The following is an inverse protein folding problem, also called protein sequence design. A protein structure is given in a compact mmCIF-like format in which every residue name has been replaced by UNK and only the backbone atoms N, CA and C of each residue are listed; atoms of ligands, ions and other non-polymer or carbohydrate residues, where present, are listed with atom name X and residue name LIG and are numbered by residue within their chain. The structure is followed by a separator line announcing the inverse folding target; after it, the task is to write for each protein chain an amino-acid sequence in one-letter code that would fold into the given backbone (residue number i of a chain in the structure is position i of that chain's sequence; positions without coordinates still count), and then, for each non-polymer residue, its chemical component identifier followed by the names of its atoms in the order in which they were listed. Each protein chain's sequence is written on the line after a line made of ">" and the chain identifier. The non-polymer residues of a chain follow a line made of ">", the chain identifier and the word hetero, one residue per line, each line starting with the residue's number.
data_IF_185746048943
#
_entry.id   IF_185746048943
#
_cell.length_a   1.000
_cell.length_b   1.000
_cell.length_c   1.000
_cell.angle_alpha   90.00
_cell.angle_beta   90.00
_cell.angle_gamma   90.00
#
_symmetry.space_group_name_H-M   'P 1'
#
loop_
_entity.id
_entity.type
_entity.pdbx_description
1 polymer ?
#
# COMPACT_ATOMS: atom_id res chain seq x y z
N UNK A 1 0.51 -0.41 -5.75
CA UNK A 1 1.30 0.57 -6.57
C UNK A 1 1.55 0.36 -8.33
N UNK A 2 1.25 -1.22 -8.51
CA UNK A 2 1.24 -1.15 -10.52
C UNK A 2 0.29 -0.13 -10.82
N UNK A 3 -0.72 -0.15 -10.31
CA UNK A 3 -1.64 0.70 -11.55
C UNK A 3 -1.14 2.15 -11.22
N UNK A 4 -0.60 3.08 -10.14
CA UNK A 4 0.21 3.79 -10.61
C UNK A 4 0.95 3.93 -11.74
N UNK A 5 1.96 3.05 -11.31
CA UNK A 5 3.28 2.82 -12.54
C UNK A 5 2.58 2.83 -13.75
N UNK A 6 1.76 1.97 -14.27
CA UNK A 6 1.24 1.61 -15.38
C UNK A 6 0.36 2.95 -15.92
N UNK A 7 0.06 3.42 -14.78
CA UNK A 7 -0.66 4.88 -15.37
C UNK A 7 1.19 5.50 -16.05
N UNK A 8 1.70 5.46 -15.13
CA UNK A 8 3.25 6.52 -16.13
C UNK A 8 3.62 5.71 -17.20
N UNK A 9 3.61 4.59 -17.91
CA UNK A 9 3.61 4.05 -18.77
C UNK A 9 3.08 4.12 -19.55
N UNK A 10 1.97 4.19 -19.92
CA UNK A 10 0.95 5.08 -20.97
C UNK A 10 0.99 6.49 -20.90
N UNK A 11 1.64 7.49 -20.15
CA UNK A 11 1.81 8.33 -20.48
C UNK A 11 2.92 8.59 -20.95
N UNK A 12 4.29 7.96 -20.85
CA UNK A 12 5.94 7.87 -21.32
C UNK A 12 5.95 6.38 -22.38
N UNK A 13 5.64 6.61 -23.74
CA UNK A 13 6.15 5.17 -24.45
C UNK A 13 7.68 5.40 -24.17
N UNK A 14 7.80 4.60 -24.97
CA UNK A 14 9.59 4.33 -24.94
C UNK A 14 9.85 4.01 -26.68
N UNK A 15 11.03 4.55 -26.37
CA UNK A 15 12.01 4.43 -27.90
C UNK A 15 12.81 3.41 -27.74
N UNK A 16 13.49 3.45 -26.70
CA UNK A 16 14.63 2.17 -26.72
C UNK A 16 13.96 0.94 -26.92
N UNK A 17 14.50 0.61 -27.92
CA UNK A 17 14.04 -0.92 -28.59
C UNK A 17 14.52 -2.06 -27.65
N UNK A 18 15.45 -2.26 -27.14
CA UNK A 18 16.06 -3.20 -26.25
C UNK A 18 15.55 -3.10 -25.31
N UNK A 19 14.77 -1.83 -24.23
CA UNK A 19 13.93 -1.58 -23.13
C UNK A 19 12.81 -2.53 -23.78
N UNK A 20 12.18 -2.20 -24.64
CA UNK A 20 10.84 -2.59 -25.22
C UNK A 20 10.40 -4.17 -25.49
N UNK A 21 11.88 -4.72 -26.08
CA UNK A 21 12.37 -6.06 -26.08
C UNK A 21 12.23 -6.95 -25.07
N UNK A 22 13.06 -6.32 -24.05
CA UNK A 22 13.06 -6.69 -22.82
C UNK A 22 11.63 -7.27 -22.14
N UNK A 23 11.01 -6.24 -22.14
CA UNK A 23 9.46 -6.01 -21.80
C UNK A 23 8.77 -7.37 -22.24
N UNK A 24 8.59 -6.91 -23.65
CA UNK A 24 8.15 -7.96 -24.42
C UNK A 24 8.72 -9.77 -24.12
N UNK A 25 9.94 -9.93 -24.05
CA UNK A 25 10.63 -11.21 -24.14
C UNK A 25 10.03 -11.60 -22.41
N UNK A 26 9.81 -10.64 -21.48
CA UNK A 26 8.66 -11.11 -19.97
C UNK A 26 7.89 -11.26 -20.26
N UNK A 27 6.35 -10.53 -21.13
CA UNK A 27 5.17 -11.10 -21.46
C UNK A 27 5.26 -12.54 -21.72
N UNK A 28 6.10 -12.60 -22.82
CA UNK A 28 6.30 -13.41 -23.59
C UNK A 28 6.38 -14.77 -22.57
N UNK A 29 7.48 -14.77 -21.74
CA UNK A 29 8.09 -15.48 -20.93
C UNK A 29 6.85 -15.65 -19.91
N UNK A 30 5.85 -15.28 -19.24
CA UNK A 30 4.94 -15.63 -18.49
C UNK A 30 3.35 -15.88 -19.36
N UNK A 31 3.28 -15.85 -20.25
CA UNK A 31 1.89 -16.30 -21.31
C UNK A 31 2.69 -18.26 -21.36
N UNK A 32 3.65 -18.36 -21.07
CA UNK A 32 4.22 -19.57 -21.45
C UNK A 32 4.30 -20.41 -19.88
N UNK A 33 3.83 -19.54 -19.02
CA UNK A 33 4.53 -20.63 -17.34
C UNK A 33 3.29 -19.79 -16.82
N UNK A 34 1.83 -20.20 -16.99
CA UNK A 34 0.57 -19.84 -16.21
C UNK A 34 0.51 -19.90 -15.09
N UNK A 35 1.28 -21.15 -14.42
CA UNK A 35 1.33 -21.67 -12.74
C UNK A 35 1.97 -20.44 -11.75
N UNK A 36 3.16 -19.82 -12.28
CA UNK A 36 4.20 -18.99 -12.10
C UNK A 36 3.59 -17.54 -12.00
N UNK A 37 2.78 -17.36 -13.17
CA UNK A 37 1.49 -16.00 -13.41
C UNK A 37 0.75 -16.41 -11.88
N UNK A 38 -0.10 -17.22 -12.31
CA UNK A 38 -1.08 -17.08 -11.23
C UNK A 38 -0.67 -17.09 -9.84
N UNK A 39 0.41 -17.88 -9.17
CA UNK A 39 0.81 -17.62 -7.68
C UNK A 39 1.62 -16.36 -7.63
N UNK A 40 2.66 -15.71 -8.48
CA UNK A 40 2.80 -14.23 -8.57
C UNK A 40 2.08 -13.38 -8.49
N UNK A 41 0.56 -13.34 -8.98
CA UNK A 41 -0.64 -12.51 -8.96
C UNK A 41 -1.59 -12.61 -7.66
N UNK A 42 -1.60 -13.67 -6.81
CA UNK A 42 -2.15 -14.17 -5.43
C UNK A 42 -1.24 -13.07 -4.76
N UNK A 43 0.30 -13.68 -4.75
CA UNK A 43 1.53 -13.20 -3.96
C UNK A 43 0.97 -11.41 -3.96
N UNK A 44 1.03 -10.82 -4.89
CA UNK A 44 1.19 -9.16 -5.21
C UNK A 44 0.02 -8.57 -4.81
N UNK A 45 -1.08 -9.14 -4.69
CA UNK A 45 -2.34 -8.66 -3.55
C UNK A 45 -2.14 -8.48 -2.57
N UNK A 46 -0.95 -8.76 -1.53
CA UNK A 46 -0.55 -8.69 -0.23
C UNK A 46 0.36 -7.77 -0.26
N UNK A 47 1.18 -7.27 -1.31
CA UNK A 47 2.17 -6.48 -1.20
C UNK A 47 1.61 -4.98 -1.50
N UNK A 48 1.80 -4.04 -0.29
CA UNK A 48 1.34 -2.59 0.19
C UNK A 48 2.57 -1.74 -0.51
N UNK A 49 1.77 -0.49 -0.02
CA UNK A 49 3.03 1.07 -0.41
C UNK A 49 4.05 0.71 1.56
N UNK A 50 4.90 0.60 0.74
CA UNK A 50 5.63 0.09 2.24
C UNK A 50 6.51 1.58 2.48
N UNK A 51 6.99 2.26 1.42
CA UNK A 51 6.89 3.43 2.00
C UNK A 51 5.87 4.97 2.31
N UNK A 52 4.73 4.53 2.10
CA UNK A 52 3.32 5.11 2.73
C UNK A 52 3.40 4.50 4.35
N UNK A 53 3.51 3.70 4.34
CA UNK A 53 3.48 2.61 6.22
C UNK A 53 4.44 3.31 6.20
N UNK A 54 6.04 3.14 6.70
CA UNK A 54 6.73 3.76 7.48
C UNK A 54 6.63 5.23 7.51
N UNK A 55 6.56 6.46 6.34
CA UNK A 55 5.95 7.38 6.68
C UNK A 55 4.52 7.99 7.85
N UNK A 56 3.60 7.12 7.69
CA UNK A 56 2.60 6.48 9.27
C UNK A 56 3.78 6.30 10.41
N UNK A 57 4.63 5.42 10.46
CA UNK A 57 5.08 4.59 11.53
C UNK A 57 5.93 5.80 12.38
N UNK A 58 6.85 6.86 11.25
CA UNK A 58 7.60 7.86 12.00
C UNK A 58 6.69 9.20 11.90
N UNK A 59 5.33 9.43 11.41
CA UNK A 59 4.62 10.65 12.34
C UNK A 59 3.99 10.08 13.80
N UNK A 60 4.55 11.42 14.37
CA UNK A 60 4.58 11.54 15.91
C UNK A 60 3.02 11.79 16.18
N UNK A 61 1.93 11.80 14.94
CA UNK A 61 0.25 12.10 15.50
C UNK A 61 -0.63 10.63 15.10
N UNK A 62 0.29 10.19 14.21
CA UNK A 62 -0.75 8.46 14.25
C UNK A 62 0.15 7.87 14.83
N UNK A 63 -1.04 6.95 15.67
CA UNK A 63 -1.00 5.62 15.79
C UNK A 63 -1.21 4.57 15.01
N UNK A 64 -0.02 3.91 15.28
CA UNK A 64 0.79 2.35 14.66
C UNK A 64 -0.99 1.50 15.48
N UNK A 65 -1.48 0.62 14.58
CA UNK A 65 -1.91 -0.39 15.57
C UNK A 65 -1.29 -1.69 15.26
N UNK A 66 -1.42 -2.42 15.68
CA UNK A 66 -1.03 -3.95 15.82
C UNK A 66 -1.41 -4.62 14.14
N UNK A 67 -2.83 -4.09 13.44
CA UNK A 67 -2.94 -4.41 12.22
C UNK A 67 -2.27 -3.82 10.95
N UNK A 68 -1.61 -2.57 11.03
CA UNK A 68 -0.75 -1.87 10.77
C UNK A 68 0.55 -2.71 10.73
N UNK A 69 0.90 -3.11 11.73
CA UNK A 69 2.48 -4.00 11.75
C UNK A 69 1.89 -5.06 11.12
N UNK A 70 0.96 -5.62 11.28
CA UNK A 70 0.63 -6.93 10.52
C UNK A 70 0.37 -6.95 9.12
N UNK A 71 -0.23 -6.10 8.46
CA UNK A 71 -0.32 -5.75 7.07
C UNK A 71 1.95 -5.40 6.36
N UNK A 72 2.10 -4.39 7.07
CA UNK A 72 3.57 -4.64 6.90
C UNK A 72 4.85 -5.83 6.68
N UNK A 73 4.39 -6.59 7.86
CA UNK A 73 5.16 -7.97 8.12
C UNK A 73 4.62 -8.88 7.12
N UNK A 74 3.38 -8.72 6.97
CA UNK A 74 2.77 -9.93 5.77
C UNK A 74 3.06 -9.08 3.89
N UNK A 75 3.48 -7.94 4.13
CA UNK A 75 3.73 -7.43 2.86
C UNK A 75 5.40 -7.78 2.57
N UNK A 76 5.75 -7.66 3.87
CA UNK A 76 7.53 -8.12 3.34
C UNK A 76 7.61 -10.06 3.50
N UNK A 77 7.10 -10.51 3.82
CA UNK A 77 6.67 -11.84 4.07
C UNK A 77 6.06 -12.58 2.11
N UNK A 78 5.58 -11.54 1.53
CA UNK A 78 4.92 -11.82 0.46
C UNK A 78 6.19 -11.22 -0.80
N UNK A 79 6.96 -10.12 -0.40
CA UNK A 79 7.88 -9.92 -1.20
C UNK A 79 9.26 -10.84 -0.94
N UNK A 80 9.44 -11.48 0.00
CA UNK A 80 10.26 -12.90 0.01
C UNK A 80 9.84 -13.66 -0.35
N UNK A 81 8.51 -14.07 -0.80
CA UNK A 81 7.54 -15.28 -1.45
C UNK A 81 8.14 -14.91 -2.49
N UNK A 82 7.62 -13.91 -3.73
CA UNK A 82 7.97 -13.54 -5.01
C UNK A 82 9.54 -14.37 -5.13
N UNK A 83 10.45 -14.07 -4.87
CA UNK A 83 11.43 -14.48 -4.55
C UNK A 83 11.48 -15.95 -4.48
N UNK A 84 10.68 -16.84 -3.75
CA UNK A 84 10.96 -18.41 -3.70
C UNK A 84 10.22 -18.61 -5.08
N UNK A 85 9.02 -17.87 -5.50
CA UNK A 85 8.27 -18.29 -6.30
C UNK A 85 9.44 -18.27 -7.93
N UNK A 86 10.20 -17.31 -7.81
CA UNK A 86 10.97 -17.81 -9.20
C UNK A 86 11.97 -18.80 -8.61
N UNK A 87 13.05 -18.52 -7.60
CA UNK A 87 13.76 -19.78 -7.48
C UNK A 87 13.11 -21.24 -7.89
N UNK A 88 11.66 -21.57 -7.13
CA UNK A 88 10.93 -23.03 -7.55
C UNK A 88 10.02 -23.20 -8.49
N UNK A 89 9.36 -22.35 -9.11
CA UNK A 89 8.97 -22.26 -9.95
C UNK A 89 9.70 -22.06 -11.88
N UNK A 90 10.94 -21.63 -11.52
CA UNK A 90 11.54 -22.09 -12.56
C UNK A 90 12.09 -23.45 -12.80
N UNK A 91 11.14 -24.24 -13.58
CA UNK A 91 12.49 -25.66 -14.21
C UNK A 91 13.45 -25.68 -14.98
N UNK A 92 14.18 -26.74 -14.75
CA UNK A 92 15.51 -26.40 -15.81
C UNK A 92 14.87 -25.79 -17.30
N UNK A 93 13.73 -26.27 -18.06
CA UNK A 93 13.26 -26.18 -19.01
C UNK A 93 13.07 -24.98 -19.50
N UNK A 94 12.41 -23.74 -18.39
CA UNK A 94 12.08 -22.58 -18.14
C UNK A 94 13.57 -21.80 -18.15
N UNK A 95 14.44 -22.37 -17.30
CA UNK A 95 15.58 -21.56 -17.18
C UNK A 95 16.18 -21.48 -18.56
N UNK A 96 15.83 -22.10 -19.28
CA UNK A 96 16.99 -22.59 -20.72
C UNK A 96 16.51 -21.70 -21.56
N UNK A 97 14.78 -21.30 -21.21
CA UNK A 97 14.09 -20.63 -22.14
C UNK A 97 14.28 -18.97 -21.57
N UNK A 98 15.14 -18.62 -20.35
CA UNK A 98 14.84 -17.77 -19.76
C UNK A 98 16.64 -17.20 -20.67
N UNK A 99 17.60 -17.95 -20.66
CA UNK A 99 18.33 -17.58 -21.10
C UNK A 99 18.89 -17.87 -22.60
N UNK A 100 18.30 -17.98 -23.53
CA UNK A 100 17.27 -17.88 -24.65
C UNK A 100 16.62 -16.36 -24.79
N UNK A 101 16.13 -15.93 -24.14
CA UNK A 101 15.41 -14.72 -24.44
C UNK A 101 16.38 -13.67 -23.73
N UNK A 102 17.20 -13.47 -22.91
CA UNK A 102 18.06 -12.74 -22.67
C UNK A 102 17.36 -11.78 -21.46
N UNK A 103 16.64 -12.59 -20.50
CA UNK A 103 15.78 -11.70 -19.39
C UNK A 103 16.79 -11.72 -18.33
N UNK A 104 16.40 -10.79 -17.41
CA UNK A 104 17.71 -11.06 -16.05
C UNK A 104 16.51 -10.75 -15.76
N UNK A 105 15.53 -11.28 -15.44
CA UNK A 105 14.54 -11.07 -14.41
C UNK A 105 14.50 -11.94 -12.91
N UNK A 106 15.07 -13.04 -13.08
CA UNK A 106 15.92 -13.78 -11.50
C UNK A 106 17.06 -12.57 -11.01
N UNK A 107 17.61 -12.39 -11.67
CA UNK A 107 18.45 -11.40 -11.23
C UNK A 107 18.81 -10.03 -10.65
N UNK A 108 17.12 -9.50 -11.57
CA UNK A 108 16.67 -8.10 -10.99
C UNK A 108 16.21 -9.00 -9.72
N UNK A 109 15.27 -9.63 -9.43
CA UNK A 109 14.36 -10.06 -8.43
C UNK A 109 15.52 -10.69 -6.90
N UNK A 110 16.37 -11.28 -7.47
CA UNK A 110 17.62 -11.55 -6.49
C UNK A 110 18.14 -10.19 -5.98
N UNK A 111 18.39 -9.23 -6.78
CA UNK A 111 19.35 -7.84 -6.27
C UNK A 111 18.05 -7.13 -5.82
N UNK A 112 16.77 -7.50 -5.99
CA UNK A 112 16.02 -6.36 -5.42
C UNK A 112 15.39 -6.85 -4.17
N UNK A 113 15.15 -7.90 -4.10
CA UNK A 113 14.55 -8.81 -3.33
C UNK A 113 16.39 -9.40 -2.08
N UNK A 114 16.67 -8.62 -0.88
CA UNK A 114 17.99 -9.06 -0.58
C UNK A 114 17.74 -9.82 0.73
N UNK A 115 18.74 -10.74 1.22
CA UNK A 115 18.66 -10.87 2.65
C UNK A 115 18.26 -9.75 3.44
N UNK A 116 18.39 -9.22 3.50
CA UNK A 116 18.05 -7.52 4.54
C UNK A 116 16.67 -7.36 4.54
N UNK A 117 15.83 -7.88 3.56
CA UNK A 117 14.39 -8.07 3.73
C UNK A 117 13.95 -8.86 5.22
N UNK A 118 14.47 -10.17 5.02
CA UNK A 118 14.83 -11.14 5.61
C UNK A 118 14.91 -10.65 7.40
N UNK A 119 16.02 -9.87 7.45
CA UNK A 119 16.59 -9.11 8.44
C UNK A 119 15.64 -8.22 9.26
N UNK A 120 14.70 -7.89 8.57
CA UNK A 120 13.98 -6.68 8.52
C UNK A 120 12.92 -7.20 9.35
N UNK A 121 12.19 -8.22 8.93
CA UNK A 121 11.04 -9.23 9.38
C UNK A 121 11.35 -9.89 10.84
N UNK A 122 12.15 -10.70 10.75
CA UNK A 122 13.19 -11.26 11.31
C UNK A 122 12.93 -9.74 13.11
N UNK A 123 13.54 -8.78 12.76
CA UNK A 123 13.59 -7.94 13.88
C UNK A 123 12.23 -7.18 14.23
N UNK A 124 11.17 -7.20 13.48
CA UNK A 124 9.96 -6.60 13.80
C UNK A 124 8.98 -8.03 14.20
N UNK A 125 9.26 -9.09 14.09
CA UNK A 125 8.69 -10.05 14.60
C UNK A 125 9.29 -10.04 15.96
N UNK A 126 10.51 -9.60 16.07
CA UNK A 126 11.35 -10.29 17.74
C UNK A 126 10.51 -8.80 18.10
N UNK A 127 10.29 -7.77 17.95
CA UNK A 127 9.79 -6.73 18.66
C UNK A 127 8.51 -6.91 18.96
N UNK A 128 7.85 -7.05 17.62
CA UNK A 128 6.32 -7.04 18.12
C UNK A 128 5.29 -8.19 17.87
N UNK A 129 4.27 -7.96 19.36
CA UNK A 129 3.68 -9.04 18.81
C UNK A 129 1.99 -8.88 18.55
N UNK A 130 1.69 -9.57 16.90
CA UNK A 130 0.85 -9.13 16.11
C UNK A 130 0.06 -9.88 16.62
N UNK A 131 0.05 -11.15 17.32
CA UNK A 131 -1.38 -11.91 18.06
C UNK A 131 -1.67 -12.14 19.39
N UNK A 132 -1.66 -10.52 19.99
CA UNK A 132 -1.87 -10.35 21.24
C UNK A 132 -3.37 -9.34 20.86
N UNK A 133 -4.45 -9.76 20.81
CA UNK A 133 -5.76 -8.81 21.41
C UNK A 133 -5.55 -8.48 22.23
N UNK A 134 -6.74 -7.27 22.72
CA UNK A 134 -6.71 -6.30 23.60
C UNK A 134 -7.45 -7.58 25.12
N UNK A 135 -6.96 -8.50 25.08
CA UNK A 135 -7.46 -9.12 26.49
C UNK A 135 -7.45 -8.34 27.97
N UNK A 136 -6.37 -7.88 27.93
CA UNK A 136 -6.47 -7.53 28.85
C UNK A 136 -6.55 -6.01 29.67
N UNK A 137 -7.12 -5.16 28.56
CA UNK A 137 -8.10 -3.70 29.24
C UNK A 137 -6.82 -2.97 28.54
N UNK A 138 -5.72 -3.26 27.81
CA UNK A 138 -4.71 -2.20 27.68
C UNK A 138 -4.07 -2.76 26.44
N UNK A 139 -3.99 -1.54 25.02
CA UNK A 139 -3.59 -1.67 23.97
C UNK A 139 -1.95 -2.10 23.83
N UNK A 140 -1.64 -3.60 24.21
CA UNK A 140 -0.06 -3.53 23.94
C UNK A 140 0.27 -4.42 22.46
N UNK A 141 1.48 -3.98 22.05
CA UNK A 141 2.51 -4.20 20.99
C UNK A 141 3.56 -4.43 21.20
N UNK A 142 4.04 -4.55 22.42
CA UNK A 142 5.61 -5.23 22.40
C UNK A 142 5.65 -6.49 22.79
N UNK A 143 6.24 -7.36 22.60
CA UNK A 143 6.64 -8.79 23.07
C UNK A 143 7.01 -8.85 24.43
N UNK A 144 6.58 -10.03 25.24
CA UNK A 144 6.96 -10.46 26.18
C UNK A 144 8.24 -10.49 26.70
N UNK A 145 9.25 -10.72 27.62
CA UNK A 145 10.49 -11.05 27.72
C UNK A 145 11.28 -10.19 26.70
N UNK A 146 10.61 -9.16 26.29
CA UNK A 146 12.26 -8.11 25.44
C UNK A 146 12.74 -7.31 26.78
N UNK A 147 12.08 -6.70 27.54
CA UNK A 147 12.49 -5.42 28.55
C UNK A 147 12.00 -6.05 29.98
N UNK A 148 12.50 -6.54 30.78
CA UNK A 148 12.57 -6.98 32.46
C UNK A 148 12.04 -5.77 32.67
N UNK A 149 12.12 -4.53 32.71
CA UNK A 149 11.74 -3.22 32.83
C UNK A 149 9.91 -2.86 32.77
N UNK A 150 9.68 -3.34 31.40
CA UNK A 150 8.51 -3.02 30.78
C UNK A 150 7.65 -4.37 31.09
N UNK A 151 8.29 -5.57 31.21
CA UNK A 151 7.26 -6.49 31.62
C UNK A 151 7.29 -6.65 33.59
N UNK A 152 7.86 -6.17 34.58
CA UNK A 152 7.77 -5.29 35.65
C UNK A 152 6.50 -4.65 35.65
N UNK A 153 6.84 -3.54 35.28
CA UNK A 153 5.45 -2.59 34.75
C UNK A 153 4.08 -3.41 34.61
N UNK A 154 4.00 -4.28 33.91
CA UNK A 154 2.99 -4.46 33.25
C UNK A 154 2.51 -5.43 34.44
N UNK A 155 3.38 -6.33 34.81
CA UNK A 155 2.87 -7.38 36.32
C UNK A 155 2.72 -6.56 37.18
N UNK A 156 3.33 -5.51 37.76
CA UNK A 156 2.16 -4.70 38.58
C UNK A 156 1.35 -3.92 38.29
N UNK A 157 1.04 -3.82 37.04
CA UNK A 157 -0.58 -3.27 36.29
C UNK A 157 -1.71 -4.37 36.50
N UNK A 158 -1.10 -5.20 36.25
CA UNK A 158 -2.40 -6.66 36.36
C UNK A 158 -2.66 -7.13 37.50
N UNK A 159 -1.51 -7.08 38.38
CA UNK A 159 -1.94 -7.51 39.78
C UNK A 159 -2.25 -6.40 40.57
N UNK A 160 -2.84 -5.12 40.03
CA UNK A 160 -3.11 -3.85 40.81
C UNK A 160 -4.84 -3.44 41.09
N UNK A 161 -5.54 -4.22 40.79
CA UNK A 161 -7.28 -4.55 41.24
C UNK A 161 -6.97 -5.11 41.80
N UNK A 162 -6.20 -6.32 42.03
CA UNK A 162 -6.20 -7.42 43.61
C UNK A 162 -5.81 -6.91 44.86
N UNK A 163 -4.60 -6.12 44.41
CA UNK A 163 -3.82 -4.95 45.81
C UNK A 163 -4.64 -4.34 45.82
N UNK A 164 -5.66 -3.13 44.80
CA UNK A 164 -6.53 -2.20 45.65
C UNK A 164 -7.61 -2.78 46.24
N UNK A 165 -8.20 -3.70 45.44
CA UNK A 165 -9.28 -4.55 46.43
C UNK A 165 -8.66 -4.94 48.13
N UNK A 166 -7.54 -5.13 48.49
CA UNK A 166 -7.00 -5.15 49.23
C UNK A 166 -6.74 -4.37 50.43
N UNK A 167 -6.34 -3.44 49.42
CA UNK A 167 -6.28 -2.17 50.22
C UNK A 167 -7.74 -1.21 50.82
N UNK A 168 -8.18 -1.31 50.16
CA UNK A 168 -9.62 -0.83 50.37
C UNK A 168 -10.49 -1.73 51.36
N UNK A 169 -10.58 -3.11 51.15
CA UNK A 169 -10.74 -3.78 52.27
C UNK A 169 -10.08 -3.20 53.90
N UNK A 170 -8.90 -3.32 53.64
CA UNK A 170 -7.83 -2.46 54.98
C UNK A 170 -8.01 -1.44 55.35
N UNK A 171 -8.66 -0.27 54.51
CA UNK A 171 -8.84 1.11 54.82
C UNK A 171 -10.08 0.95 55.42
N UNK A 172 -11.31 0.23 54.72
CA UNK A 172 -12.40 -0.17 55.28
C UNK A 172 -12.93 -0.41 56.51
N UNK A 173 -11.76 -1.14 57.04
CA UNK A 173 -11.93 -1.85 58.40
C UNK A 173 -11.37 -0.81 59.69
N UNK A 174 -10.73 0.19 59.40
CA UNK A 174 -10.31 1.45 60.02
C UNK A 174 -10.86 2.53 59.75
N UNK A 175 -12.13 2.57 59.46
CA UNK A 175 -12.91 3.64 59.48
C UNK A 175 -13.68 3.44 60.97
N UNK A 176 -13.33 4.75 61.98
CA UNK A 176 -14.24 4.89 63.31
C UNK A 176 -15.35 4.69 63.39
N UNK A 177 -16.50 4.93 62.27
CA UNK A 177 -18.03 4.44 61.86
C UNK A 177 -18.44 3.14 61.03
N UNK A 178 -19.21 2.59 61.26
CA UNK A 178 -19.85 1.75 59.66
C UNK A 178 -20.47 2.75 58.82
N UNK A 179 -20.10 3.33 57.79
CA UNK A 179 -20.74 3.79 56.70
C UNK A 179 -21.81 3.30 56.93
N UNK A 180 -23.02 3.78 56.69
CA UNK A 180 -24.45 3.21 56.29
C UNK A 180 -24.26 3.03 54.46
N UNK A 181 -23.28 2.92 53.73
CA UNK A 181 -23.43 2.37 52.37
C UNK A 181 -23.82 1.56 51.71
N UNK A 182 -24.43 1.25 50.76
CA UNK A 182 -25.28 0.47 50.49
C UNK A 182 -23.97 -1.09 49.70
N UNK A 183 -22.56 -0.10 49.18
CA UNK A 183 -21.95 -0.97 48.77
C UNK A 183 -20.55 -0.23 49.70
N UNK A 184 -19.59 -1.08 49.97
CA UNK A 184 -18.22 -0.80 50.90
C UNK A 184 -17.86 0.23 49.14
N UNK A 185 -17.03 1.93 50.31
CA UNK A 185 -16.11 2.66 49.21
C UNK A 185 -14.59 2.08 48.76
N UNK A 186 -14.14 1.86 47.58
CA UNK A 186 -13.09 1.18 46.98
C UNK A 186 -12.68 2.34 46.28
N UNK A 187 -10.69 1.88 46.58
CA UNK A 187 -9.85 2.54 45.89
C UNK A 187 -9.24 1.80 44.47
N UNK A 188 -9.91 2.81 43.88
CA UNK A 188 -9.96 3.04 41.89
C UNK A 188 -8.38 3.87 41.75
N UNK A 189 -7.69 2.60 40.44
CA UNK A 189 -6.66 3.99 39.57
C UNK A 189 -7.79 4.26 38.64
N UNK A 190 -7.26 5.44 38.36
CA UNK A 190 -7.71 6.48 37.17
C UNK A 190 -6.81 6.99 36.40
N UNK A 191 -6.40 6.79 34.87
CA UNK A 191 -5.15 6.82 34.51
C UNK A 191 -5.22 8.70 33.80
N UNK A 192 -4.08 9.13 34.39
CA UNK A 192 -3.95 10.99 34.66
C UNK A 192 -4.61 11.15 35.98
N UNK A 193 -5.47 10.68 36.84
CA UNK A 193 -5.61 11.65 38.05
C UNK A 193 -4.86 10.78 39.14
N UNK A 194 -4.77 9.42 39.29
CA UNK A 194 -3.77 8.95 40.08
C UNK A 194 -5.17 7.43 40.86
N UNK A 195 -4.72 7.90 41.88
CA UNK A 195 -5.40 6.43 42.96
C UNK A 195 -6.39 7.38 43.65
N UNK A 196 -7.88 6.99 44.16
CA UNK A 196 -9.18 7.76 44.17
C UNK A 196 -9.97 6.43 45.15
N UNK A 197 -10.86 6.98 46.27
CA UNK A 197 -11.53 6.48 47.34
C UNK A 197 -12.62 6.98 46.92
N UNK A 198 -13.34 6.17 45.72
CA UNK A 198 -14.59 6.08 45.49
C UNK A 198 -15.98 5.81 46.47
N UNK A 199 -16.96 6.69 46.78
CA UNK A 199 -17.77 6.28 47.09
C UNK A 199 -19.10 6.04 46.10
N UNK A 200 -20.07 5.15 46.46
CA UNK A 200 -21.56 5.27 45.71
C UNK A 200 -22.53 5.71 46.10
N UNK A 201 -23.50 5.98 45.38
CA UNK A 201 -24.78 6.69 45.56
C UNK A 201 -24.90 7.98 46.41
N UNK A 202 -23.69 7.86 47.47
CA UNK A 202 -24.53 9.09 48.49
C UNK A 202 -23.20 9.73 48.39
N UNK A 203 -22.64 11.07 48.35
CA UNK A 203 -22.02 11.88 48.52
C UNK A 203 -21.85 11.97 49.95
N UNK A 204 -20.50 12.09 50.58
CA UNK A 204 -20.14 12.20 52.31
C UNK A 204 -20.42 13.90 52.48
N UNK A 205 -21.17 13.60 53.78
CA UNK A 205 -21.56 15.24 54.26
C UNK A 205 -21.29 15.92 54.58
N UNK A 206 -20.98 17.32 54.76
CA UNK A 206 -19.81 18.22 55.01
C UNK A 206 -19.99 17.87 56.36
N UNK A 207 -20.52 17.50 56.99
CA UNK A 207 -21.04 17.24 58.95
C UNK A 207 -19.72 16.31 59.20
N UNK A 208 -19.55 14.61 57.90
CA UNK A 208 -18.64 13.74 58.52
C UNK A 208 -17.31 14.20 57.86
N UNK A 209 -17.17 15.14 56.84
CA UNK A 209 -15.96 15.30 56.08
C UNK A 209 -15.45 16.36 57.20
N UNK A 210 -15.70 17.27 58.13
CA UNK A 210 -15.28 18.13 59.14
C UNK A 210 -14.69 16.88 60.01
N UNK A 211 -15.18 15.44 60.16
CA UNK A 211 -14.92 14.65 61.27
C UNK A 211 -13.05 14.20 60.27
N UNK A 212 -13.49 13.52 59.17
CA UNK A 212 -12.30 13.01 58.00
C UNK A 212 -11.50 14.07 57.68
N UNK A 213 -10.56 14.70 58.36
CA UNK A 213 -9.64 15.66 58.15
C UNK A 213 -8.68 15.53 56.77
N UNK A 214 -8.88 14.37 56.49
CA UNK A 214 -7.38 13.66 55.42
C UNK A 214 -8.27 13.84 53.72
N UNK A 215 -9.92 13.74 53.73
CA UNK A 215 -10.40 13.86 52.43
C UNK A 215 -10.81 15.26 51.78
N UNK A 216 -10.37 14.99 50.85
CA UNK A 216 -10.73 16.15 49.19
C UNK A 216 -11.15 15.39 48.55
N UNK A 217 -12.46 16.47 48.19
CA UNK A 217 -13.22 16.08 46.75
C UNK A 217 -12.41 15.76 46.26
N UNK A 218 -12.59 15.28 44.97
CA UNK A 218 -12.01 15.55 43.38
C UNK A 218 -12.82 15.64 42.44
N UNK A 219 -13.60 14.61 42.12
CA UNK A 219 -15.08 15.56 41.01
C UNK A 219 -15.92 14.31 41.31
N UNK A 220 -17.20 14.12 40.85
CA UNK A 220 -18.20 13.07 40.67
C UNK A 220 -18.67 12.36 39.43
N UNK A 221 -18.80 11.24 39.15
CA UNK A 221 -19.31 10.79 37.42
C UNK A 221 -20.72 10.12 37.69
N UNK A 222 -21.84 11.34 36.85
CA UNK A 222 -22.97 11.25 37.14
C UNK A 222 -23.65 9.51 36.13
N UNK A 223 -23.04 8.53 36.36
CA UNK A 223 -23.83 7.39 35.81
C UNK A 223 -25.12 6.36 36.17
N UNK A 224 -24.68 5.08 35.79
CA UNK A 224 -26.14 4.03 36.42
C UNK A 224 -25.88 4.38 37.98
N UNK A 225 -24.73 4.52 38.47
CA UNK A 225 -24.66 4.70 39.80
C UNK A 225 -23.80 6.02 39.80
N UNK A 226 -24.21 7.04 41.19
CA UNK A 226 -23.28 8.02 41.54
C UNK A 226 -22.20 7.89 41.83
N UNK A 227 -20.98 8.04 41.49
CA UNK A 227 -20.06 7.91 41.69
C UNK A 227 -19.30 8.95 42.26
N UNK A 228 -18.45 9.35 43.86
CA UNK A 228 -18.06 10.85 43.95
C UNK A 228 -16.70 10.09 44.36
N UNK A 229 -15.77 10.62 43.84
CA UNK A 229 -13.94 10.33 44.11
C UNK A 229 -13.20 11.31 45.00
N UNK A 230 -12.33 10.88 45.78
CA UNK A 230 -11.69 11.61 46.76
C UNK A 230 -10.41 11.28 46.81
N UNK A 231 -9.29 12.24 47.42
CA UNK A 231 -8.11 12.15 47.81
C UNK A 231 -8.47 11.87 49.08
N UNK A 232 -7.24 10.62 49.70
CA UNK A 232 -6.99 10.32 50.96
C UNK A 232 -5.57 10.52 51.18
N UNK A 233 -5.41 10.83 52.43
CA UNK A 233 -3.86 10.32 52.72
C UNK A 233 -3.21 8.92 52.02
N UNK A 234 -3.90 7.92 52.48
CA UNK A 234 -3.75 6.56 51.73
C UNK A 234 -3.38 6.49 50.42
N UNK A 235 -4.32 7.33 49.53
CA UNK A 235 -4.20 7.41 47.82
C UNK A 235 -3.41 8.12 47.72
N UNK A 236 -2.84 9.20 48.31
CA UNK A 236 -1.67 9.76 47.63
C UNK A 236 -0.66 9.17 48.34
N UNK A 237 -0.11 8.19 49.30
CA UNK A 237 0.77 7.41 49.38
C UNK A 237 1.07 6.61 48.45
N UNK A 238 -0.30 6.00 47.69
CA UNK A 238 -0.33 5.13 46.76
C UNK A 238 0.10 6.03 45.25
N UNK A 239 -0.10 6.99 45.20
CA UNK A 239 0.43 7.90 44.28
C UNK A 239 1.66 7.85 44.14
N UNK A 240 2.29 8.09 45.27
CA UNK A 240 4.04 8.71 45.14
C UNK A 240 4.95 7.46 45.35
N UNK A 241 4.38 6.40 45.64
CA UNK A 241 4.76 4.85 45.51
C UNK A 241 5.11 4.24 44.10
N UNK A 242 3.28 4.24 43.92
CA UNK A 242 2.64 3.82 42.68
C UNK A 242 3.58 4.44 41.46
N UNK A 243 2.81 5.43 41.29
CA UNK A 243 2.51 6.70 40.61
C UNK A 243 1.66 6.46 39.19
N UNK A 244 2.12 6.60 38.06
CA UNK A 244 1.03 6.69 36.85
C UNK A 244 1.92 5.07 35.79
N UNK A 245 1.64 4.18 36.34
CA UNK A 245 2.03 3.09 36.43
C UNK A 245 1.64 2.42 35.11
N UNK A 246 0.10 3.22 34.33
CA UNK A 246 -0.20 3.07 32.78
C UNK A 246 0.53 4.02 31.95
N UNK A 247 0.78 5.20 32.27
CA UNK A 247 1.56 6.11 31.56
C UNK A 247 2.95 5.47 31.24
N UNK A 248 3.34 5.10 32.59
CA UNK A 248 4.89 4.52 31.98
C UNK A 248 4.89 3.37 31.15
N UNK A 249 4.36 2.85 31.68
CA UNK A 249 4.31 1.09 30.27
C UNK A 249 3.90 2.14 29.05
N UNK A 250 3.24 2.80 28.72
CA UNK A 250 3.24 3.55 27.44
C UNK A 250 4.23 4.52 26.70
N UNK A 251 4.84 5.32 27.38
CA UNK A 251 6.00 5.91 27.23
C UNK A 251 7.10 4.74 26.99
N UNK A 252 7.61 3.69 27.96
CA UNK A 252 8.32 2.98 27.17
C UNK A 252 7.88 2.04 26.34
N UNK A 253 6.46 1.41 25.81
CA UNK A 253 6.34 0.68 24.79
C UNK A 253 6.46 1.93 23.57
N UNK A 254 6.09 3.08 23.43
CA UNK A 254 6.17 4.24 22.37
C UNK A 254 8.05 4.30 22.25
N UNK A 255 8.58 4.26 23.19
CA UNK A 255 10.13 4.60 23.14
C UNK A 255 10.47 3.18 21.97
N UNK A 256 10.04 1.85 22.92
CA UNK A 256 10.08 0.83 22.23
C UNK A 256 10.45 0.23 20.47
N UNK A 257 9.23 1.29 19.98
CA UNK A 257 8.62 1.05 18.97
C UNK A 257 9.25 2.29 18.14
N UNK A 258 9.27 3.46 18.81
CA UNK A 258 10.22 4.47 18.38
C UNK A 258 11.55 4.00 17.19
N UNK A 259 12.63 3.05 18.46
CA UNK A 259 13.83 2.30 18.40
C UNK A 259 13.65 1.41 16.80
N UNK A 260 12.70 1.07 17.48
CA UNK A 260 12.46 -0.50 16.35
C UNK A 260 11.82 0.29 14.56
N UNK A 261 11.31 1.32 14.75
CA UNK A 261 11.40 2.25 13.27
C UNK A 261 12.20 3.02 12.84
N UNK A 262 12.99 3.82 13.80
CA UNK A 262 14.39 4.37 13.32
C UNK A 262 15.55 2.82 13.02
N UNK A 263 15.47 1.62 13.57
CA UNK A 263 16.14 0.63 13.11
C UNK A 263 15.30 0.26 11.49
N UNK A 264 14.36 -0.11 11.09
CA UNK A 264 13.63 -0.41 9.94
C UNK A 264 13.85 0.89 8.90
N UNK A 265 13.65 2.34 9.55
CA UNK A 265 14.28 2.84 8.40
C UNK A 265 14.99 3.46 7.62
N UNK A 266 16.54 2.24 8.12
CA UNK A 266 17.73 2.37 7.57
C UNK A 266 18.06 1.56 6.36
N UNK A 267 16.70 0.90 6.35
CA UNK A 267 16.41 -0.15 5.10
C UNK A 267 15.24 0.24 4.06
N UNK A 268 15.08 1.21 4.23
CA UNK A 268 14.05 2.44 3.25
C UNK A 268 14.19 1.93 1.97
N UNK A 269 15.36 2.48 1.57
CA UNK A 269 16.19 1.94 0.11
C UNK A 269 16.37 0.71 -0.61
N UNK A 270 16.59 -0.24 0.34
CA UNK A 270 15.79 -1.81 0.15
C UNK A 270 14.34 -2.30 0.14
N UNK A 271 13.77 -1.82 1.07
CA UNK A 271 12.71 -1.63 0.72
C UNK A 271 11.90 -1.18 -0.48
N UNK A 272 12.24 -0.02 -0.72
CA UNK A 272 11.65 0.85 -2.25
C UNK A 272 12.13 -0.03 -2.81
N UNK A 273 13.26 -0.73 -2.88
CA UNK A 273 13.85 -1.54 -4.23
C UNK A 273 12.64 -2.51 -4.47
N UNK A 274 12.42 -2.91 -3.33
CA UNK A 274 11.90 -4.65 -3.96
C UNK A 274 10.36 -4.15 -3.97
N UNK A 275 10.16 -3.07 -3.25
CA UNK A 275 8.34 -2.57 -3.88
C UNK A 275 8.11 -2.38 -4.88
N UNK A 276 9.28 -1.69 -5.64
CA UNK A 276 9.32 -1.01 -6.93
C UNK A 276 9.40 -2.44 -7.67
N UNK A 277 10.29 -3.22 -7.77
CA UNK A 277 10.29 -4.41 -8.56
C UNK A 277 8.79 -5.29 -8.69
N UNK A 278 8.42 -5.09 -6.90
CA UNK A 278 7.11 -5.56 -7.41
C UNK A 278 5.88 -5.29 -8.15
N UNK A 279 5.78 -3.93 -8.10
CA UNK A 279 5.12 -3.20 -9.13
C UNK A 279 5.62 -3.02 -10.48
N UNK A 280 6.44 -3.23 -10.66
CA UNK A 280 7.04 -3.05 -12.08
C UNK A 280 6.50 -4.73 -12.91
N UNK A 281 6.73 -5.75 -11.70
CA UNK A 281 5.92 -7.43 -11.88
C UNK A 281 4.61 -7.17 -12.36
N UNK A 282 3.86 -6.08 -11.50
CA UNK A 282 2.06 -6.19 -11.06
C UNK A 282 1.48 -5.78 -12.67
N UNK A 283 2.37 -4.88 -13.30
CA UNK A 283 2.71 -3.88 -14.33
C UNK A 283 2.71 -5.11 -15.75
N UNK A 284 3.45 -5.89 -15.82
CA UNK A 284 3.78 -6.81 -17.02
C UNK A 284 2.83 -8.07 -16.86
N UNK A 285 3.16 -9.02 -15.48
CA UNK A 285 1.53 -9.78 -15.38
C UNK A 285 0.17 -9.23 -15.39
N UNK A 286 -0.40 -7.86 -15.85
CA UNK A 286 -1.20 -7.15 -16.15
C UNK A 286 -1.27 -7.56 -17.62
N UNK A 287 -0.46 -6.77 -17.75
CA UNK A 287 -0.23 -6.55 -19.71
C UNK A 287 -0.32 -8.50 -19.96
N UNK A 288 0.62 -9.42 -19.77
CA UNK A 288 0.53 -10.42 -20.29
C UNK A 288 -0.93 -10.85 -19.96
N UNK A 289 -1.83 -10.96 -19.20
CA UNK A 289 -3.16 -11.48 -18.82
C UNK A 289 -4.27 -10.81 -19.72
N UNK A 290 -4.02 -9.38 -19.88
CA UNK A 290 -4.58 -8.85 -21.52
C UNK A 290 -4.13 -9.20 -22.39
N UNK A 291 -3.33 -10.17 -22.64
CA UNK A 291 -2.93 -10.14 -24.23
C UNK A 291 -3.38 -11.60 -24.07
N UNK A 292 -3.39 -12.64 -23.46
CA UNK A 292 -4.05 -13.51 -23.07
C UNK A 292 -5.10 -13.71 -23.47
N UNK A 293 -6.15 -13.05 -22.71
CA UNK A 293 -7.37 -12.84 -22.59
C UNK A 293 -8.31 -12.37 -24.05
N UNK A 294 -7.57 -11.12 -24.60
CA UNK A 294 -8.25 -10.88 -25.89
C UNK A 294 -7.31 -11.32 -26.95
N UNK A 295 -6.56 -12.32 -26.72
CA UNK A 295 -5.71 -12.79 -28.18
C UNK A 295 -4.55 -12.26 -28.61
N UNK A 296 -3.92 -11.06 -27.90
CA UNK A 296 -3.00 -10.11 -28.74
C UNK A 296 -1.75 -10.99 -28.93
N UNK A 297 -1.41 -10.06 -29.79
CA UNK A 297 0.34 -11.01 -30.57
C UNK A 297 1.51 -9.89 -30.25
N UNK A 298 2.47 -10.71 -30.45
CA UNK A 298 3.92 -9.93 -30.19
C UNK A 298 3.99 -8.82 -31.23
N UNK A 299 4.50 -7.97 -31.23
CA UNK A 299 4.94 -7.05 -32.23
C UNK A 299 6.15 -7.13 -32.44
N UNK A 300 6.67 -6.96 -33.33
CA UNK A 300 8.11 -6.83 -33.96
C UNK A 300 8.42 -5.05 -34.13
N UNK A 301 9.61 -4.81 -33.55
CA UNK A 301 9.86 -3.60 -33.58
C UNK A 301 10.87 -3.10 -34.46
N UNK A 302 10.83 -2.31 -35.62
CA UNK A 302 12.39 -1.52 -36.65
C UNK A 302 12.40 -0.50 -36.10
N UNK A 303 13.67 -0.28 -36.27
CA UNK A 303 14.11 0.78 -37.06
C UNK A 303 13.58 1.32 -38.13
N UNK A 304 13.04 0.82 -39.57
CA UNK A 304 12.96 1.20 -41.01
C UNK A 304 11.29 2.06 -40.47
N UNK A 305 11.20 2.84 -41.32
CA UNK A 305 9.63 3.43 -41.18
C UNK A 305 8.86 2.76 -41.95
N UNK A 306 8.44 1.53 -41.26
CA UNK A 306 7.55 0.62 -41.76
C UNK A 306 6.68 0.23 -40.63
N UNK A 307 5.07 -0.05 -41.30
CA UNK A 307 3.86 -0.28 -40.47
C UNK A 307 3.21 -0.69 -41.11
N UNK A 308 3.76 -2.16 -40.85
CA UNK A 308 2.58 -3.70 -41.04
C UNK A 308 1.54 -4.41 -39.98
N UNK A 309 0.24 -3.92 -40.23
CA UNK A 309 -0.69 -4.42 -39.25
C UNK A 309 -1.66 -5.52 -40.05
N UNK A 310 -1.37 -7.00 -39.72
CA UNK A 310 -2.53 -8.03 -40.38
C UNK A 310 -4.06 -8.04 -39.05
N UNK A 311 -4.99 -7.69 -39.89
CA UNK A 311 -6.26 -8.18 -38.60
C UNK A 311 -6.35 -7.21 -37.71
N UNK A 312 -5.59 -5.94 -37.65
CA UNK A 312 -5.69 -5.15 -36.40
C UNK A 312 -6.97 -4.98 -35.94
N UNK A 313 -7.30 -4.66 -34.55
CA UNK A 313 -8.31 -4.55 -33.80
C UNK A 313 -8.44 -3.33 -33.18
N UNK A 314 -9.57 -2.73 -32.93
CA UNK A 314 -9.51 -1.38 -31.47
C UNK A 314 -9.65 -2.14 -30.28
N UNK A 315 -8.64 -1.93 -29.69
CA UNK A 315 -8.75 -2.72 -28.31
C UNK A 315 -9.91 -2.11 -27.28
N UNK A 316 -10.38 -1.19 -27.21
CA UNK A 316 -11.88 -0.42 -26.42
C UNK A 316 -12.90 -0.87 -27.37
N UNK A 317 -12.73 -0.58 -28.57
CA UNK A 317 -14.15 -1.15 -29.20
C UNK A 317 -14.62 -2.16 -29.42
N UNK A 318 -13.64 -3.30 -29.44
CA UNK A 318 -13.79 -4.88 -29.83
C UNK A 318 -14.64 -4.88 -28.76
N UNK A 319 -14.72 -4.47 -27.46
CA UNK A 319 -15.48 -4.91 -25.91
C UNK A 319 -16.66 -4.77 -26.18
N UNK A 320 -17.21 -3.56 -26.79
CA UNK A 320 -18.53 -2.90 -26.69
C UNK A 320 -19.43 -3.28 -27.77
N UNK A 321 -18.88 -4.29 -28.59
CA UNK A 321 -19.53 -4.58 -30.23
C UNK A 321 -19.45 -6.28 -30.02
N UNK A 322 -20.48 -7.58 -30.59
CA UNK A 322 -20.68 -8.05 -30.27
C UNK A 322 -19.34 -9.16 -31.72
N UNK A 323 -19.71 -8.37 -32.35
CA UNK A 323 -18.82 -8.40 -33.72
C UNK A 323 -17.87 -7.42 -34.22
N UNK A 324 -16.53 -7.58 -33.66
CA UNK A 324 -15.36 -6.06 -34.71
C UNK A 324 -15.07 -6.94 -35.74
N UNK A 325 -15.13 -6.03 -37.27
CA UNK A 325 -14.17 -6.40 -38.17
C UNK A 325 -13.02 -6.11 -38.28
N UNK A 326 -11.93 -6.98 -38.14
CA UNK A 326 -10.88 -6.70 -38.18
C UNK A 326 -10.09 -6.06 -39.40
N UNK A 327 -9.25 -5.39 -39.55
CA UNK A 327 -8.83 -4.03 -40.52
C UNK A 327 -7.17 -4.54 -40.76
N UNK A 328 -6.77 -4.73 -41.80
CA UNK A 328 -4.96 -4.72 -42.42
C UNK A 328 -4.94 -2.95 -42.60
N UNK A 329 -3.35 -2.63 -42.05
CA UNK A 329 -2.52 -1.60 -42.63
C UNK A 329 -1.39 -1.77 -43.13
N UNK A 330 -0.88 -1.08 -44.18
CA UNK A 330 -0.19 -1.04 -44.75
C UNK A 330 0.92 0.59 -44.88
N UNK A 331 1.57 0.90 -44.19
CA UNK A 331 2.69 2.28 -44.90
C UNK A 331 3.95 1.81 -44.66
N UNK A 332 4.29 2.31 -46.14
CA UNK A 332 5.58 1.49 -45.99
C UNK A 332 6.31 3.43 -46.65
N UNK A 333 7.91 3.05 -47.28
CA UNK A 333 8.53 4.31 -47.80
C UNK A 333 7.86 4.79 -48.74
N UNK A 334 7.28 3.90 -50.02
CA UNK A 334 6.01 3.99 -50.69
C UNK A 334 4.90 4.11 -50.28
N UNK A 335 4.31 5.18 -50.07
CA UNK A 335 3.00 5.67 -49.73
C UNK A 335 2.74 5.66 -48.40
N UNK A 336 3.91 7.13 -47.67
CA UNK A 336 3.60 7.30 -46.30
C UNK A 336 1.87 8.29 -45.84
N UNK A 337 1.20 8.48 -47.20
CA UNK A 337 -0.04 9.19 -46.75
C UNK A 337 -0.90 7.98 -47.49
N UNK A 338 -2.01 7.87 -46.40
CA UNK A 338 -3.42 6.85 -46.40
C UNK A 338 -4.46 7.86 -47.04
N UNK A 339 -5.48 8.44 -47.78
CA UNK A 339 -6.43 9.36 -47.99
C UNK A 339 -8.01 7.75 -47.81
N UNK A 340 -7.87 7.88 -46.56
CA UNK A 340 -9.29 7.27 -45.87
C UNK A 340 -10.85 7.73 -46.13
N UNK A 341 -11.39 7.13 -47.32
CA UNK A 341 -12.66 7.72 -47.85
C UNK A 341 -14.05 7.17 -47.83
N UNK A 342 -14.86 7.34 -47.43
CA UNK A 342 -16.35 6.45 -46.71
C UNK A 342 -17.23 7.18 -46.54
N UNK A 343 -18.82 6.64 -46.61
CA UNK A 343 -19.95 7.36 -45.96
C UNK A 343 -19.58 7.30 -44.50
N UNK A 344 -20.52 8.48 -43.72
CA UNK A 344 -20.17 8.86 -42.17
C UNK A 344 -20.74 7.54 -41.79
N UNK A 345 -20.09 7.25 -40.20
CA UNK A 345 -20.54 5.77 -39.91
C UNK A 345 -19.94 4.65 -40.31
N UNK A 346 -19.39 4.67 -41.17
CA UNK A 346 -18.30 3.71 -41.56
C UNK A 346 -17.63 3.21 -40.90
N UNK A 347 -16.98 3.35 -39.67
CA UNK A 347 -16.10 3.35 -38.80
C UNK A 347 -14.28 4.11 -38.84
N UNK A 348 -14.66 4.78 -39.98
CA UNK A 348 -13.30 5.58 -40.49
C UNK A 348 -11.77 6.27 -39.12
N UNK A 349 -12.98 6.82 -38.07
CA UNK A 349 -12.11 7.56 -37.21
C UNK A 349 -11.62 6.14 -36.16
N UNK A 350 -12.36 5.29 -36.22
CA UNK A 350 -12.14 4.09 -35.44
C UNK A 350 -11.03 3.50 -36.11
N UNK A 351 -11.30 2.97 -37.26
CA UNK A 351 -9.69 2.51 -38.03
C UNK A 351 -8.55 3.77 -37.80
N UNK A 352 -8.47 4.76 -37.83
CA UNK A 352 -7.05 5.88 -37.62
C UNK A 352 -7.32 5.25 -36.07
N UNK A 353 -7.82 5.66 -35.11
CA UNK A 353 -7.69 5.43 -33.85
C UNK A 353 -6.72 3.84 -33.39
N UNK A 354 -7.65 3.16 -34.07
CA UNK A 354 -7.10 2.05 -34.15
C UNK A 354 -5.31 1.51 -34.16
N UNK A 355 -5.24 2.12 -35.02
CA UNK A 355 -3.80 2.39 -36.15
C UNK A 355 -2.40 2.79 -35.12
N UNK A 356 -3.44 4.07 -34.51
CA UNK A 356 -2.81 4.50 -33.33
C UNK A 356 -2.54 3.80 -32.35
N UNK A 357 -3.45 2.78 -31.44
CA UNK A 357 -3.69 2.46 -30.04
C UNK A 357 -2.85 1.26 -31.09
N UNK A 358 -2.61 0.73 -31.69
CA UNK A 358 -1.79 -0.62 -32.05
C UNK A 358 -0.01 -0.37 -31.89
N UNK A 359 0.36 0.97 -32.72
CA UNK A 359 1.22 1.46 -32.45
C UNK A 359 1.77 2.29 -31.00
N UNK A 360 1.40 2.90 -30.44
CA UNK A 360 1.22 2.84 -28.65
C UNK A 360 1.09 1.87 -28.03
N UNK A 361 0.36 0.81 -27.88
CA UNK A 361 0.65 -0.63 -27.33
C UNK A 361 2.23 -1.18 -27.10
N UNK A 362 2.51 -1.40 -28.52
CA UNK A 362 3.80 -1.52 -29.17
C UNK A 362 5.11 -0.96 -28.15
N UNK A 363 4.97 0.56 -27.89
CA UNK A 363 6.34 1.72 -27.56
C UNK A 363 5.93 1.51 -25.96
N UNK A 364 4.46 0.68 -25.49
CA UNK A 364 4.59 0.63 -23.77
C UNK A 364 5.18 -0.81 -23.63
N UNK A 365 5.42 -1.46 -24.72
CA UNK A 365 5.88 -3.05 -24.76
C UNK A 365 4.96 -3.90 -24.35
N UNK A 366 3.61 -3.23 -24.67
CA UNK A 366 2.74 -4.55 -24.62
C UNK A 366 2.45 -5.30 -25.93
N UNK A 367 1.56 -6.80 -26.14
CA UNK A 367 1.13 -7.17 -27.03
C UNK A 367 0.33 -6.18 -27.63
N UNK A 368 -0.32 -6.37 -28.89
CA UNK A 368 -0.74 -5.91 -29.84
C UNK A 368 -1.70 -6.42 -30.04
N UNK A 369 -3.39 -6.17 -30.45
CA UNK A 369 -4.57 -6.63 -30.67
C UNK A 369 -4.52 -6.41 -32.28
N UNK A 370 -4.03 -7.75 -33.08
CA UNK A 370 -3.66 -7.91 -34.32
C UNK A 370 -3.53 -9.42 -34.56
N UNK A 371 -3.09 -9.57 -35.71
CA UNK A 371 -2.55 -11.42 -35.90
C UNK A 371 -1.18 -11.09 -36.20
N UNK A 372 -0.73 -9.90 -36.61
CA UNK A 372 0.78 -10.03 -36.84
C UNK A 372 0.85 -8.58 -37.00
N UNK A 373 1.71 -7.60 -36.28
CA UNK A 373 2.36 -6.62 -36.08
C UNK A 373 3.84 -6.34 -36.58
N UNK A 374 4.32 -4.81 -37.57
CA UNK A 374 5.35 -5.13 -37.73
C UNK A 374 5.35 -3.12 -37.54
N UNK A 375 5.73 -2.72 -36.73
CA UNK A 375 6.12 -1.30 -35.82
C UNK A 375 7.03 -0.70 -36.26
N UNK A 376 7.88 0.26 -37.24
CA UNK A 376 8.41 1.21 -36.79
C UNK A 376 8.68 1.63 -35.66
N UNK A 377 9.60 2.41 -35.36
CA UNK A 377 9.91 3.23 -34.26
C UNK A 377 9.50 4.69 -34.59
N UNK A 378 8.11 5.21 -33.41
CA UNK A 378 7.84 6.41 -33.91
C UNK A 378 7.64 7.31 -32.38
N UNK A 379 8.27 8.46 -32.59
CA UNK A 379 8.40 9.30 -32.02
C UNK A 379 7.41 10.29 -31.46
N UNK A 380 6.73 9.96 -32.04
CA UNK A 380 5.48 11.48 -31.84
C UNK A 380 3.99 10.67 -32.85
N UNK A 381 2.95 10.62 -31.75
CA UNK A 381 1.43 10.70 -32.41
C UNK A 381 0.51 11.34 -32.47
N UNK A 382 1.17 12.27 -33.68
CA UNK A 382 -0.08 13.42 -33.69
C UNK A 382 -2.09 13.21 -34.54
N UNK A 383 -2.75 14.14 -33.74
CA UNK A 383 -4.33 13.66 -34.20
C UNK A 383 -4.98 15.27 -33.73
N UNK A 384 -5.69 15.69 -35.29
CA UNK A 384 -6.43 16.63 -34.83
C UNK A 384 -7.62 15.78 -35.25
N UNK A 385 -8.37 15.93 -34.67
CA UNK A 385 -9.64 15.55 -34.56
C UNK A 385 -10.36 16.93 -33.98
N UNK A 386 -11.49 17.46 -34.51
CA UNK A 386 -12.36 18.68 -34.38
C UNK A 386 -12.71 18.44 -32.89
N UNK A 387 -12.26 19.76 -32.54
CA UNK A 387 -12.43 19.76 -30.77
C UNK A 387 -13.73 20.35 -30.76
N UNK A 388 -14.79 19.95 -29.81
CA UNK A 388 -16.04 20.58 -29.55
C UNK A 388 -16.05 21.00 -27.76
N UNK A 389 -14.82 21.73 -27.48
CA UNK A 389 -14.67 23.16 -27.00
C UNK A 389 -15.25 23.92 -26.90
N UNK A 390 -16.64 23.51 -25.67
CA UNK A 390 -17.44 24.97 -25.67
C UNK A 390 -16.77 25.95 -24.83
N UNK A 391 -15.71 25.88 -24.42
CA UNK A 391 -15.23 26.73 -23.09
C UNK A 391 -14.02 27.58 -23.38
N UNK A 392 -13.58 27.22 -24.79
CA UNK A 392 -12.57 27.97 -24.99
C UNK A 392 -12.81 29.31 -26.06
N UNK A 393 -12.05 30.48 -25.67
CA UNK A 393 -12.80 32.12 -26.59
C UNK A 393 -12.06 32.00 -27.92
N UNK A 394 -11.92 30.93 -27.86
CA UNK A 394 -11.06 30.71 -29.80
C UNK A 394 -12.07 29.91 -30.59
N UNK A 395 -11.95 30.78 -31.88
CA UNK A 395 -13.11 29.70 -33.23
C UNK A 395 -12.67 28.40 -33.26
N UNK A 396 -13.50 27.39 -33.29
CA UNK A 396 -13.15 26.04 -33.67
C UNK A 396 -11.77 25.82 -34.78
N UNK A 397 -11.97 26.91 -36.04
CA UNK A 397 -11.50 26.79 -36.97
C UNK A 397 -10.10 26.88 -36.32
N UNK A 398 -9.76 28.45 -35.51
CA UNK A 398 -8.83 28.54 -35.36
C UNK A 398 -7.73 27.74 -34.80
N UNK A 399 -8.51 26.93 -34.13
CA UNK A 399 -8.16 25.74 -32.50
C UNK A 399 -7.42 24.81 -33.63
N UNK A 400 -7.67 24.33 -34.63
CA UNK A 400 -7.87 23.50 -35.97
C UNK A 400 -6.54 23.90 -36.61
N UNK A 401 -6.76 24.77 -36.97
CA UNK A 401 -5.35 25.70 -37.93
C UNK A 401 -4.07 25.58 -36.90
N UNK A 402 -4.34 25.89 -35.59
CA UNK A 402 -3.19 26.01 -34.79
C UNK A 402 -3.09 24.59 -34.45
N UNK A 403 -3.46 23.66 -34.16
CA UNK A 403 -2.97 22.16 -34.16
C UNK A 403 -2.18 22.00 -35.55
N UNK A 404 -2.81 22.31 -36.89
CA UNK A 404 -2.09 21.77 -37.82
C UNK A 404 -0.50 22.02 -37.89
N UNK A 405 -1.00 23.69 -37.76
CA UNK A 405 0.50 24.71 -37.76
C UNK A 405 1.55 24.17 -36.63
N UNK A 406 1.10 23.17 -35.37
CA UNK A 406 1.61 22.81 -34.32
C UNK A 406 2.54 21.23 -34.96
N UNK A 407 1.74 20.42 -35.37
CA UNK A 407 1.86 19.26 -36.10
C UNK A 407 2.90 19.47 -37.15
N UNK A 408 3.11 20.56 -38.24
CA UNK A 408 3.80 20.52 -39.45
C UNK A 408 5.35 21.18 -39.12
N UNK A 409 4.93 22.40 -37.94
CA UNK A 409 6.39 22.26 -37.04
C UNK A 409 7.51 21.64 -36.49
N UNK A 410 7.11 20.53 -35.64
CA UNK A 410 7.44 19.62 -34.77
C UNK A 410 7.44 18.07 -36.10
N UNK A 411 7.04 18.08 -37.14
CA UNK A 411 7.15 17.10 -37.88
C UNK A 411 8.56 17.40 -39.03
N UNK A 412 8.60 18.97 -38.87
CA UNK A 412 9.80 19.06 -39.84
C UNK A 412 11.38 19.50 -38.94
N UNK A 413 11.31 19.62 -38.09
CA UNK A 413 12.46 19.74 -36.96
C UNK A 413 12.98 18.14 -36.89
N UNK A 414 13.53 17.70 -38.31
CA UNK A 414 14.71 16.60 -38.22
C UNK A 414 15.79 17.67 -37.92
N UNK A 415 16.63 17.34 -37.03
CA UNK A 415 18.15 18.17 -36.90
C UNK A 415 19.02 18.26 -37.89
N UNK A 416 19.61 19.42 -38.08
CA UNK A 416 20.15 19.80 -39.13
C UNK A 416 21.41 19.14 -39.03
#
# INVERSE_FOLDING_TARGET
>A
MGRRLLRAWFLRPIIDIDVINNRLNTISFFLCCEEVMSALRETLKSVRDVPHMLKKFNSPSSSCTSSDWHTFLKCICSLLHINKIFEVGISEHLANKLQHMSIDLVEKANSSITAELDYVSNLVIGVIDVQRSKEKGYETLVKENLCDELDELRMVYEGLPDFLEQVSANENASFPFSLECRKAPLIVYVHQIGYLMCFFDEKISEALLIGLQDFEFAFSEDGEERRFYYHTQKTRELDNLLGDIYHKILDMERAIIRDLVCRVLQFLPQLTKAVNFAAELDCILSLAIVARQNNYVRPILTEDSILEIRNGRHALQEMTVDTFVPNDTKIRSAGRINIITGPNYSGKSIYIKQVALVVFLAHIGSFVPADSAVVGLTDRIFCAMGSKSMTTEQSTFMIDLHQVGTMLRYHICIHP
#
